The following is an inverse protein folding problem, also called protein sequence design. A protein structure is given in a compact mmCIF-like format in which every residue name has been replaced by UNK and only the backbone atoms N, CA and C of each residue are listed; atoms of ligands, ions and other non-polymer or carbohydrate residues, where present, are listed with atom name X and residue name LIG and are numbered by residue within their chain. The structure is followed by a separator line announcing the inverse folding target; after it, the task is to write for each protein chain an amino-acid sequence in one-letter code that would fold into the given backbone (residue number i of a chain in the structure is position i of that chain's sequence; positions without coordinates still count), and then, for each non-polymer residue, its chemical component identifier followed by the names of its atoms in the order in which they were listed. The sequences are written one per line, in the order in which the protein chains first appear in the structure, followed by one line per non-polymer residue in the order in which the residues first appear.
data_IF_040221645346
#
_entry.id   IF_040221645346
#
_cell.length_a   1.000
_cell.length_b   1.000
_cell.length_c   1.000
_cell.angle_alpha   90.00
_cell.angle_beta   90.00
_cell.angle_gamma   90.00
#
_symmetry.space_group_name_H-M   'P 1'
#
loop_
_entity.id
_entity.type
_entity.pdbx_description
1 polymer ?
#
# COMPACT_ATOMS: atom_id res chain seq x y z
N UNK A 1 -4.97 8.75 20.70
CA UNK A 1 -4.56 7.02 20.25
C UNK A 1 -4.44 7.11 19.11
N UNK A 2 -3.80 5.50 18.39
CA UNK A 2 -4.32 5.44 16.76
C UNK A 2 -5.59 5.10 16.47
N UNK A 3 -6.48 4.98 17.11
CA UNK A 3 -8.08 4.88 17.10
C UNK A 3 -8.35 5.96 17.05
N UNK A 4 -8.39 7.12 17.27
CA UNK A 4 -8.69 8.49 17.51
C UNK A 4 -8.28 8.49 16.03
N UNK A 5 -6.91 8.45 15.14
CA UNK A 5 -6.98 8.51 13.42
C UNK A 5 -7.75 7.52 12.54
N UNK A 6 -8.11 6.60 13.29
CA UNK A 6 -9.10 5.47 12.46
C UNK A 6 -10.39 6.37 12.25
N UNK A 7 -10.84 6.80 13.59
CA UNK A 7 -11.81 7.28 13.80
C UNK A 7 -12.44 8.63 13.07
N UNK A 8 -11.18 9.09 12.35
CA UNK A 8 -11.31 10.38 11.48
C UNK A 8 -11.84 9.68 9.75
N UNK A 9 -12.11 8.56 9.66
CA UNK A 9 -12.14 8.20 8.38
C UNK A 9 -13.20 7.18 8.28
N UNK A 10 -14.50 7.47 7.40
CA UNK A 10 -14.98 6.39 6.87
C UNK A 10 -15.00 5.76 6.05
N UNK A 11 -15.31 4.33 6.40
CA UNK A 11 -15.10 3.63 5.20
C UNK A 11 -15.85 3.87 3.91
N UNK A 12 -16.95 4.45 4.04
CA UNK A 12 -18.24 4.95 3.18
C UNK A 12 -17.24 6.15 2.02
N UNK A 13 -16.66 6.72 2.79
CA UNK A 13 -16.05 8.17 2.15
C UNK A 13 -14.55 7.63 1.74
N UNK A 14 -13.85 7.13 2.08
CA UNK A 14 -12.65 6.26 1.77
C UNK A 14 -12.90 5.67 -0.01
N UNK A 15 -13.88 4.85 0.22
CA UNK A 15 -14.39 4.01 -0.81
C UNK A 15 -15.29 4.79 -1.83
N UNK A 16 -15.79 5.69 -1.65
CA UNK A 16 -16.39 7.22 -2.55
C UNK A 16 -15.08 7.85 -3.46
N UNK A 17 -14.02 8.01 -2.52
CA UNK A 17 -12.89 8.60 -2.64
C UNK A 17 -12.01 8.25 -3.87
N UNK A 18 -11.89 6.79 -3.41
CA UNK A 18 -11.09 5.98 -4.12
C UNK A 18 -12.07 5.59 -5.46
N UNK A 19 -13.40 5.43 -5.29
CA UNK A 19 -13.76 5.54 -7.26
C UNK A 19 -14.11 6.85 -7.93
N UNK A 20 -14.29 7.29 -7.43
CA UNK A 20 -14.01 9.06 -8.03
C UNK A 20 -12.66 9.44 -8.57
N UNK A 21 -11.66 8.92 -8.24
CA UNK A 21 -10.26 9.25 -9.20
C UNK A 21 -10.59 8.98 -10.38
N UNK A 22 -9.69 9.53 -11.32
CA UNK A 22 -9.98 9.71 -12.60
C UNK A 22 -8.47 9.36 -13.25
N UNK A 23 -7.83 8.85 -14.27
CA UNK A 23 -6.83 8.17 -15.34
C UNK A 23 -5.88 9.29 -15.22
N UNK A 24 -6.37 10.88 -14.92
CA UNK A 24 -5.59 11.90 -14.85
C UNK A 24 -5.15 12.42 -13.80
N UNK A 25 -5.55 11.61 -12.10
CA UNK A 25 -4.83 11.98 -10.88
C UNK A 25 -3.82 10.60 -10.68
N UNK A 26 -4.01 9.42 -11.46
CA UNK A 26 -2.99 8.50 -11.73
C UNK A 26 -1.62 8.95 -12.29
N UNK A 27 -1.85 9.69 -13.43
CA UNK A 27 -0.59 10.10 -13.68
C UNK A 27 -0.14 11.15 -13.34
N UNK A 28 -0.65 11.90 -12.87
CA UNK A 28 -0.16 13.17 -11.73
C UNK A 28 0.10 12.01 -10.62
N UNK A 29 0.05 11.35 -10.02
CA UNK A 29 0.21 10.19 -9.00
C UNK A 29 1.79 9.93 -9.82
N UNK A 30 1.73 8.91 -10.42
CA UNK A 30 2.71 8.25 -11.00
C UNK A 30 4.36 9.66 -11.74
N UNK A 31 4.12 10.39 -11.67
CA UNK A 31 4.67 11.56 -11.76
C UNK A 31 5.45 11.95 -10.76
N UNK A 32 4.94 11.68 -9.58
CA UNK A 32 5.57 12.80 -8.35
C UNK A 32 6.84 11.83 -7.79
N UNK A 33 7.72 12.64 -7.24
CA UNK A 33 8.75 12.17 -6.84
C UNK A 33 8.03 11.31 -4.96
N UNK A 34 7.43 12.46 -4.36
CA UNK A 34 6.91 12.09 -2.76
C UNK A 34 5.10 11.91 -3.20
N UNK A 35 5.21 11.01 -2.62
CA UNK A 35 3.45 10.23 -2.78
C UNK A 35 2.89 10.65 -1.37
N UNK A 36 1.48 11.40 -1.77
CA UNK A 36 0.46 11.52 -0.27
C UNK A 36 -0.51 10.65 -0.42
N UNK A 37 -1.60 10.61 0.86
CA UNK A 37 -1.96 9.28 0.80
C UNK A 37 -3.27 9.54 -0.30
N UNK A 38 -3.56 10.85 -0.67
CA UNK A 38 -4.54 11.20 -2.12
C UNK A 38 -3.97 10.56 -3.53
N UNK A 39 -2.71 10.44 -3.61
CA UNK A 39 -2.03 10.28 -4.46
C UNK A 39 -2.23 8.20 -4.79
N UNK A 40 -1.91 7.77 -3.22
CA UNK A 40 -1.90 6.45 -2.99
C UNK A 40 -3.57 6.09 -3.70
N UNK A 41 -4.31 6.21 -3.29
CA UNK A 41 -5.50 6.42 -3.62
C UNK A 41 -5.84 6.51 -4.49
N UNK A 42 -6.01 7.30 -5.89
CA UNK A 42 -5.82 7.18 -7.21
C UNK A 42 -4.90 6.13 -7.58
N UNK A 43 -3.65 5.28 -7.44
CA UNK A 43 -3.34 4.24 -7.58
C UNK A 43 -3.59 3.11 -7.58
N UNK A 44 -4.39 3.21 -6.24
CA UNK A 44 -5.51 1.60 -5.60
C UNK A 44 -6.95 2.26 -6.87
N UNK A 45 -6.83 2.91 -7.07
CA UNK A 45 -8.40 2.93 -7.94
C UNK A 45 -8.82 2.48 -9.29
N UNK A 46 -10.15 2.21 -9.63
CA UNK A 46 -10.18 1.86 -10.76
C UNK A 46 -9.39 2.03 -12.46
N UNK A 47 -9.19 3.48 -11.93
CA UNK A 47 -8.79 4.46 -13.00
C UNK A 47 -7.01 4.10 -13.28
N UNK A 48 -6.89 3.47 -12.28
CA UNK A 48 -5.20 2.84 -12.66
C UNK A 48 -5.02 1.80 -13.19
N UNK A 49 -6.14 0.76 -13.28
CA UNK A 49 -6.10 -0.47 -14.16
C UNK A 49 -5.17 -0.51 -15.41
N UNK A 50 -5.34 0.52 -16.40
CA UNK A 50 -4.48 0.66 -17.60
C UNK A 50 -2.69 1.00 -17.38
N UNK A 51 -2.49 1.61 -16.04
CA UNK A 51 -1.28 1.71 -15.65
C UNK A 51 -0.80 0.36 -14.65
N UNK A 52 -0.97 -0.46 -14.97
CA UNK A 52 -0.56 -1.43 -13.80
C UNK A 52 1.33 -1.60 -14.45
N UNK A 53 1.15 -1.86 -15.52
CA UNK A 53 2.56 -2.37 -16.49
C UNK A 53 3.56 -1.20 -15.79
N UNK A 54 2.92 0.24 -16.16
CA UNK A 54 3.88 1.43 -15.48
C UNK A 54 4.33 1.22 -14.31
N UNK A 55 2.98 0.91 -13.44
CA UNK A 55 3.39 1.15 -11.70
C UNK A 55 4.47 0.25 -11.39
N UNK A 56 4.28 -1.08 -12.39
CA UNK A 56 5.39 -2.53 -12.08
C UNK A 56 6.95 -2.28 -12.12
N UNK A 57 6.95 -1.34 -13.38
CA UNK A 57 8.52 -1.27 -14.16
C UNK A 57 8.96 -0.05 -12.90
N UNK A 58 8.32 1.39 -12.35
CA UNK A 58 8.45 1.68 -11.22
C UNK A 58 8.95 1.21 -9.83
N UNK A 59 8.18 0.03 -9.80
CA UNK A 59 8.35 -0.78 -8.32
C UNK A 59 9.76 -1.26 -8.91
N UNK A 60 9.65 -2.25 -9.56
CA UNK A 60 11.05 -2.42 -10.19
C UNK A 60 12.11 -2.10 -9.93
N UNK A 61 11.98 -0.40 -10.31
CA UNK A 61 13.22 0.70 -10.29
C UNK A 61 13.92 0.89 -8.66
N UNK A 62 12.56 0.99 -7.93
CA UNK A 62 12.87 1.70 -6.83
C UNK A 62 13.30 0.05 -6.19
N UNK A 63 13.33 -0.54 -6.10
CA UNK A 63 13.24 -2.32 -5.25
C UNK A 63 15.18 -2.63 -5.86
N UNK A 64 15.49 -2.05 -7.18
CA UNK A 64 16.34 -2.56 -7.99
C UNK A 64 17.29 -1.06 -7.15
N UNK A 65 16.86 -0.11 -7.06
CA UNK A 65 17.66 1.02 -6.45
C UNK A 65 18.10 0.64 -4.98
N UNK A 66 17.18 0.35 -3.87
CA UNK A 66 17.07 0.37 -2.58
C UNK A 66 18.02 -1.27 -2.38
N UNK A 67 17.88 -2.42 -2.91
CA UNK A 67 17.77 -3.85 -2.54
C UNK A 67 18.54 -4.19 -3.55
N UNK A 68 18.84 -3.82 -4.90
CA UNK A 68 19.31 -4.62 -5.68
C UNK A 68 19.21 -5.39 -6.52
N UNK A 69 19.52 -6.58 -7.02
CA UNK A 69 18.88 -8.01 -6.86
C UNK A 69 19.08 -8.79 -6.19
N UNK A 70 19.06 -8.36 -4.87
CA UNK A 70 18.72 -9.45 -3.87
C UNK A 70 17.35 -10.15 -3.21
N UNK A 71 17.04 -10.62 -3.38
CA UNK A 71 15.93 -11.71 -2.82
C UNK A 71 16.10 -11.89 -0.79
N UNK A 72 15.77 -11.60 -0.25
CA UNK A 72 15.55 -12.46 1.19
C UNK A 72 14.35 -13.73 1.30
N UNK A 73 14.86 -14.98 1.25
CA UNK A 73 13.85 -15.91 1.47
C UNK A 73 14.19 -16.17 2.92
N UNK A 74 12.48 -15.75 3.70
CA UNK A 74 12.45 -17.23 5.03
C UNK A 74 11.15 -17.23 5.34
N UNK A 75 11.11 -18.76 6.01
CA UNK A 75 10.00 -19.31 6.38
C UNK A 75 9.75 -19.72 8.21
N UNK A 76 8.92 -18.88 8.30
CA UNK A 76 8.34 -19.02 10.05
C UNK A 76 8.51 -20.64 10.22
N UNK A 77 9.28 -20.88 11.28
CA UNK A 77 9.53 -22.47 11.79
C UNK A 77 8.86 -22.32 13.22
N UNK A 78 7.55 -22.70 13.26
CA UNK A 78 6.80 -22.88 14.68
C UNK A 78 7.49 -23.91 15.65
N UNK A 79 7.93 -24.51 16.49
CA UNK A 79 8.04 -25.61 17.08
C UNK A 79 6.98 -25.92 17.78
N UNK A 80 6.45 -24.79 18.68
CA UNK A 80 5.08 -24.93 19.52
C UNK A 80 4.25 -23.35 19.52
N UNK A 81 3.09 -23.35 19.44
CA UNK A 81 2.23 -22.65 19.85
C UNK A 81 1.94 -22.43 21.30
N UNK A 82 2.71 -23.32 21.93
CA UNK A 82 2.45 -22.80 24.15
C UNK A 82 3.06 -21.45 24.26
N UNK A 83 2.30 -20.69 24.69
CA UNK A 83 2.55 -19.11 25.39
C UNK A 83 2.30 -19.26 26.88
N UNK A 84 2.98 -18.66 27.30
CA UNK A 84 2.13 -18.00 28.81
C UNK A 84 2.22 -16.66 28.71
N UNK A 85 2.10 -15.71 27.86
CA UNK A 85 1.93 -14.32 27.70
C UNK A 85 0.48 -14.49 27.39
N UNK A 86 -0.10 -13.21 27.87
CA UNK A 86 -1.68 -12.73 27.69
C UNK A 86 -1.36 -11.77 27.01
N UNK A 87 -1.31 -11.63 25.14
CA UNK A 87 -1.46 -11.16 24.46
C UNK A 87 -3.23 -11.05 24.20
N UNK A 88 -3.49 -9.26 23.97
CA UNK A 88 -4.79 -9.16 23.39
C UNK A 88 -5.10 -9.66 22.24
N UNK A 89 -4.20 -9.89 20.83
CA UNK A 89 -4.89 -9.96 19.33
C UNK A 89 -4.32 -11.92 19.58
N UNK A 90 -3.70 -12.37 20.66
CA UNK A 90 -3.21 -14.11 20.31
C UNK A 90 -3.73 -14.91 20.80
#
# INVERSE_FOLDING_TARGET
MFSDELEKYSWEDITACIASKRSRDVEIALGKEHLQLDDFMALVSPAAAPYIEHMAALSRLYTQERFGKTIQMYVPLYITNSCTNHCVYC
#
